data_IF_669138412478
#
_entry.id   IF_669138412478
#
_cell.length_a   1.000
_cell.length_b   1.000
_cell.length_c   1.000
_cell.angle_alpha   90.00
_cell.angle_beta   90.00
_cell.angle_gamma   90.00
#
_symmetry.space_group_name_H-M   'P 1'
#
loop_
_entity.id
_entity.type
_entity.pdbx_description
1 polymer ?
#
# COMPACT_ATOMS: atom_id res chain seq x y z
N UNK A 1 -62.50 16.30 -30.37
CA UNK A 1 -61.50 16.27 -29.47
C UNK A 1 -59.98 15.62 -29.96
N UNK A 2 -58.96 16.46 -30.78
CA UNK A 2 -58.10 16.19 -31.09
C UNK A 2 -57.22 15.02 -31.17
N UNK A 3 -56.91 14.14 -32.19
CA UNK A 3 -56.10 13.60 -32.72
C UNK A 3 -54.36 13.27 -32.32
N UNK A 4 -54.08 12.74 -31.65
CA UNK A 4 -52.49 13.31 -31.02
C UNK A 4 -52.20 11.83 -31.77
N UNK A 5 -51.81 12.61 -32.99
CA UNK A 5 -50.84 11.94 -33.96
C UNK A 5 -49.22 11.61 -33.46
N UNK A 6 -49.12 10.23 -32.93
CA UNK A 6 -47.62 10.26 -32.74
C UNK A 6 -46.72 9.82 -34.12
N UNK A 7 -46.70 10.28 -35.16
CA UNK A 7 -46.04 10.43 -36.15
C UNK A 7 -44.45 10.20 -35.69
N UNK A 8 -43.74 9.06 -35.97
CA UNK A 8 -42.19 8.74 -36.44
C UNK A 8 -41.28 9.21 -36.17
N UNK A 9 -40.69 9.31 -35.62
CA UNK A 9 -38.96 8.64 -35.62
C UNK A 9 -38.76 7.94 -35.37
N UNK A 10 -38.92 6.60 -36.12
CA UNK A 10 -37.71 5.45 -36.77
C UNK A 10 -36.51 6.00 -37.26
N UNK A 11 -35.45 6.00 -36.55
CA UNK A 11 -34.36 6.56 -37.27
C UNK A 11 -33.94 5.21 -37.91
N UNK A 12 -34.35 5.67 -38.87
CA UNK A 12 -32.91 4.93 -40.11
C UNK A 12 -31.95 5.25 -39.97
N UNK A 13 -31.20 4.80 -38.86
CA UNK A 13 -29.54 5.00 -39.36
C UNK A 13 -28.78 3.98 -39.93
N UNK A 14 -29.37 4.02 -41.33
CA UNK A 14 -28.64 3.07 -42.58
C UNK A 14 -27.13 2.99 -41.55
N UNK A 15 -26.65 1.99 -42.35
CA UNK A 15 -25.19 1.59 -42.24
C UNK A 15 -24.35 2.96 -41.91
N UNK A 16 -24.14 3.93 -41.36
CA UNK A 16 -23.09 4.90 -40.93
C UNK A 16 -21.96 4.54 -40.68
N UNK A 17 -21.31 3.48 -41.48
CA UNK A 17 -20.16 3.60 -41.64
C UNK A 17 -19.06 2.90 -40.56
N UNK A 18 -18.95 1.53 -40.20
CA UNK A 18 -17.73 1.30 -39.52
C UNK A 18 -16.45 1.78 -39.82
N UNK A 19 -16.55 3.57 -40.48
CA UNK A 19 -15.11 3.75 -41.06
C UNK A 19 -14.60 4.03 -39.78
N UNK A 20 -13.61 3.99 -39.66
CA UNK A 20 -12.54 4.46 -38.74
C UNK A 20 -11.94 6.53 -38.82
N UNK A 21 -12.48 6.88 -37.67
CA UNK A 21 -11.93 8.08 -37.27
C UNK A 21 -10.83 8.38 -37.70
N UNK A 22 -10.34 9.54 -39.01
CA UNK A 22 -9.71 10.18 -39.43
C UNK A 22 -8.36 10.52 -38.56
N UNK A 23 -6.76 10.55 -38.63
CA UNK A 23 -6.30 10.94 -37.86
C UNK A 23 -6.15 12.57 -36.90
N UNK A 24 -6.86 13.39 -38.18
CA UNK A 24 -6.95 14.36 -37.55
C UNK A 24 -8.23 15.04 -36.80
N UNK A 25 -8.90 14.02 -37.10
CA UNK A 25 -10.51 13.86 -36.00
C UNK A 25 -9.74 13.22 -34.94
N UNK A 26 -9.58 12.80 -34.67
CA UNK A 26 -8.47 11.84 -33.91
C UNK A 26 -7.79 13.27 -32.73
N UNK A 27 -7.16 13.82 -33.57
CA UNK A 27 -6.68 14.90 -32.90
C UNK A 27 -7.07 15.88 -32.15
N UNK A 28 -7.92 16.16 -33.07
CA UNK A 28 -9.13 17.39 -32.40
C UNK A 28 -9.73 17.13 -31.38
N UNK A 29 -10.17 15.22 -30.98
CA UNK A 29 -10.88 14.81 -30.07
C UNK A 29 -9.48 14.67 -28.58
N UNK A 30 -8.72 14.56 -29.34
CA UNK A 30 -7.65 14.68 -27.93
C UNK A 30 -7.59 15.82 -27.47
N UNK A 31 -7.26 16.78 -28.37
CA UNK A 31 -6.98 18.68 -27.36
C UNK A 31 -7.67 18.61 -26.72
N UNK A 32 -9.63 18.53 -27.34
CA UNK A 32 -10.84 18.42 -26.64
C UNK A 32 -10.92 17.57 -25.37
N UNK A 33 -9.98 16.68 -25.25
CA UNK A 33 -9.93 15.67 -23.94
C UNK A 33 -9.36 16.12 -22.72
N UNK A 34 -7.56 16.68 -23.64
CA UNK A 34 -6.89 17.12 -22.65
C UNK A 34 -7.56 18.53 -22.25
N UNK A 35 -8.80 19.30 -22.25
CA UNK A 35 -8.69 19.89 -22.29
C UNK A 35 -10.13 19.98 -21.05
N UNK A 36 -10.83 19.24 -21.29
CA UNK A 36 -11.73 18.62 -20.24
C UNK A 36 -11.93 17.10 -20.52
N UNK A 37 -11.90 15.89 -19.80
CA UNK A 37 -11.94 14.71 -19.46
C UNK A 37 -13.62 14.56 -19.82
N UNK A 38 -14.03 14.87 -19.25
CA UNK A 38 -15.62 14.63 -19.18
C UNK A 38 -16.66 15.45 -20.38
N UNK A 39 -16.93 14.70 -20.82
CA UNK A 39 -18.06 15.00 -22.26
C UNK A 39 -19.01 15.39 -21.79
N UNK A 40 -19.32 17.00 -21.93
CA UNK A 40 -20.67 17.26 -21.88
C UNK A 40 -21.77 17.67 -23.16
N UNK A 41 -22.84 17.60 -22.89
CA UNK A 41 -23.47 17.24 -23.98
C UNK A 41 -23.72 18.54 -24.97
N UNK A 42 -23.88 19.81 -24.60
CA UNK A 42 -23.15 20.90 -25.51
C UNK A 42 -21.75 20.79 -26.43
N UNK A 43 -20.80 20.18 -26.20
CA UNK A 43 -19.78 19.79 -26.48
C UNK A 43 -19.64 18.67 -27.18
N UNK A 44 -20.43 17.62 -26.67
CA UNK A 44 -20.78 16.41 -27.98
C UNK A 44 -21.17 16.95 -29.55
N UNK A 45 -22.18 17.73 -28.99
CA UNK A 45 -23.04 18.02 -30.13
C UNK A 45 -21.78 18.90 -31.27
N UNK A 46 -21.35 20.23 -30.31
CA UNK A 46 -20.44 20.47 -31.37
C UNK A 46 -19.81 20.25 -32.23
N UNK A 47 -18.85 19.23 -31.33
CA UNK A 47 -17.72 18.33 -31.84
C UNK A 47 -18.03 17.73 -33.15
N UNK A 48 -19.44 16.81 -32.58
CA UNK A 48 -20.25 16.18 -34.26
C UNK A 48 -20.17 17.43 -35.05
N UNK A 49 -20.63 18.44 -34.94
CA UNK A 49 -20.96 19.52 -36.35
C UNK A 49 -19.41 19.73 -37.23
N UNK A 50 -18.77 20.16 -35.97
CA UNK A 50 -17.36 20.27 -35.75
C UNK A 50 -16.48 19.42 -37.32
N UNK A 51 -16.54 17.81 -36.69
CA UNK A 51 -15.86 16.91 -37.19
C UNK A 51 -16.51 15.80 -38.28
N UNK A 52 -17.91 16.63 -38.54
CA UNK A 52 -18.85 15.41 -39.32
C UNK A 52 -18.55 14.32 -38.54
N UNK A 53 -18.78 13.75 -37.91
CA UNK A 53 -19.17 12.53 -36.79
C UNK A 53 -20.27 12.47 -36.28
N UNK A 54 -20.77 11.08 -36.07
CA UNK A 54 -22.33 10.57 -35.37
C UNK A 54 -21.87 11.09 -33.79
N UNK A 55 -22.46 11.70 -33.16
CA UNK A 55 -22.37 11.97 -31.74
C UNK A 55 -22.01 11.39 -31.16
N UNK A 56 -22.42 9.78 -31.44
CA UNK A 56 -22.43 8.51 -30.73
C UNK A 56 -21.21 7.79 -30.77
N UNK A 57 -20.25 8.13 -31.80
CA UNK A 57 -18.93 7.57 -32.22
C UNK A 57 -18.09 8.49 -31.52
N UNK A 58 -18.26 10.22 -30.98
CA UNK A 58 -17.52 10.44 -30.26
C UNK A 58 -17.93 10.32 -28.83
N UNK A 59 -19.12 10.15 -28.66
CA UNK A 59 -19.21 9.21 -26.79
C UNK A 59 -18.33 8.37 -26.16
N UNK A 60 -18.46 7.16 -27.51
CA UNK A 60 -18.00 5.96 -27.47
C UNK A 60 -15.88 6.34 -27.24
N UNK A 61 -15.41 7.05 -28.25
CA UNK A 61 -14.09 7.38 -28.29
C UNK A 61 -13.48 7.86 -27.11
N UNK A 62 -14.44 8.89 -26.16
CA UNK A 62 -14.25 9.68 -24.81
C UNK A 62 -14.51 8.57 -24.04
N UNK A 63 -15.36 7.67 -24.08
CA UNK A 63 -15.07 6.44 -23.07
C UNK A 63 -14.10 5.62 -23.53
N UNK A 64 -14.08 4.86 -24.56
CA UNK A 64 -12.51 4.38 -24.59
C UNK A 64 -11.01 4.77 -24.44
N UNK A 65 -10.82 6.32 -24.83
CA UNK A 65 -10.00 6.88 -24.15
C UNK A 65 -9.95 7.05 -22.73
N UNK A 66 -11.00 7.39 -21.93
CA UNK A 66 -10.86 7.36 -20.61
C UNK A 66 -10.74 5.89 -19.78
N UNK A 67 -11.26 4.93 -20.51
CA UNK A 67 -10.76 3.39 -19.54
C UNK A 67 -8.82 3.61 -20.18
N UNK A 68 -8.75 3.71 -21.33
CA UNK A 68 -7.14 3.83 -21.39
C UNK A 68 -6.22 4.64 -20.49
N UNK A 69 -6.99 5.90 -20.10
CA UNK A 69 -6.28 6.97 -19.55
C UNK A 69 -6.19 6.18 -18.02
N UNK A 70 -7.38 5.86 -17.57
CA UNK A 70 -7.49 5.02 -16.14
C UNK A 70 -6.33 3.99 -16.20
N UNK A 71 -6.76 2.66 -17.33
CA UNK A 71 -5.78 1.39 -17.23
C UNK A 71 -3.82 2.54 -17.11
N UNK A 72 -3.51 3.28 -18.30
CA UNK A 72 -1.83 3.92 -18.08
C UNK A 72 -2.00 5.06 -16.58
N UNK A 73 -2.72 5.59 -15.90
CA UNK A 73 -2.62 6.10 -14.72
C UNK A 73 -2.34 4.74 -13.68
N UNK A 74 -3.13 4.07 -13.61
CA UNK A 74 -2.79 2.74 -12.91
C UNK A 74 -1.20 1.85 -12.64
N UNK A 75 -1.32 2.03 -14.08
CA UNK A 75 0.19 1.39 -14.59
C UNK A 75 1.51 2.26 -14.01
N UNK A 76 1.30 3.67 -13.98
CA UNK A 76 1.91 4.61 -13.60
C UNK A 76 2.51 4.10 -12.21
N UNK A 77 1.12 4.12 -11.23
CA UNK A 77 0.73 4.45 -9.79
C UNK A 77 1.55 3.25 -9.16
N UNK A 78 1.03 1.67 -9.91
CA UNK A 78 1.75 0.43 -9.59
C UNK A 78 3.46 0.90 -9.71
N UNK A 79 4.01 1.24 -11.16
CA UNK A 79 5.10 1.24 -11.01
C UNK A 79 5.75 1.83 -9.63
N UNK A 80 5.46 3.69 -9.85
CA UNK A 80 5.72 4.09 -8.77
C UNK A 80 5.83 3.92 -6.95
N UNK A 81 4.57 2.69 -7.17
CA UNK A 81 4.53 1.98 -5.05
C UNK A 81 5.57 0.99 -5.92
N UNK A 82 5.56 0.24 -6.93
CA UNK A 82 6.57 -0.83 -6.90
C UNK A 82 8.09 -0.44 -6.83
N UNK A 83 9.05 0.58 -7.03
CA UNK A 83 10.08 1.50 -6.87
C UNK A 83 9.94 1.31 -5.10
N UNK A 84 8.69 2.47 -4.57
CA UNK A 84 9.12 2.61 -2.92
C UNK A 84 8.87 1.51 -2.35
N UNK A 85 8.47 0.20 -2.56
CA UNK A 85 9.17 -1.00 -2.04
C UNK A 85 9.89 -1.22 -2.52
N UNK A 86 10.70 -1.77 -3.31
CA UNK A 86 11.77 -1.93 -3.24
C UNK A 86 13.26 -1.24 -2.78
N UNK A 87 13.01 0.28 -2.38
CA UNK A 87 13.71 0.56 -1.89
C UNK A 87 13.61 1.17 -0.20
N UNK A 88 12.56 0.91 0.04
CA UNK A 88 12.14 0.38 1.21
C UNK A 88 12.72 -0.95 1.90
N UNK A 89 12.46 -2.40 1.33
CA UNK A 89 13.16 -3.18 1.21
C UNK A 89 15.13 -2.94 1.57
N UNK A 90 14.87 -2.65 0.26
CA UNK A 90 16.99 -2.04 0.18
C UNK A 90 17.17 -1.76 1.66
N UNK A 91 16.78 -0.48 2.03
CA UNK A 91 16.99 0.30 3.48
C UNK A 91 16.37 -0.55 5.01
N UNK A 92 15.50 -1.30 4.69
CA UNK A 92 15.55 -2.63 5.58
C UNK A 92 17.00 -3.59 5.46
N UNK A 93 16.89 -4.03 4.24
CA UNK A 93 18.31 -5.19 4.52
C UNK A 93 19.55 -4.69 4.86
N UNK A 94 19.45 -3.29 4.49
CA UNK A 94 20.47 -2.48 5.16
C UNK A 94 20.73 -2.32 6.49
N UNK A 95 19.49 -1.32 7.37
CA UNK A 95 19.70 -1.97 8.61
C UNK A 95 19.32 -2.86 9.57
N UNK A 96 19.05 -4.42 9.09
CA UNK A 96 19.28 -5.39 9.50
C UNK A 96 20.57 -6.05 10.07
N UNK A 97 21.36 -5.60 9.29
CA UNK A 97 22.87 -5.57 9.02
C UNK A 97 23.46 -4.75 10.34
N UNK A 98 23.38 -3.53 9.77
CA UNK A 98 23.42 -2.70 11.33
C UNK A 98 23.65 -3.22 12.40
N UNK A 99 21.75 -3.25 12.52
CA UNK A 99 21.49 -4.06 13.56
C UNK A 99 22.53 -5.17 14.38
N UNK A 100 23.05 -6.09 13.19
CA UNK A 100 23.44 -7.32 13.46
C UNK A 100 24.77 -6.88 14.09
N UNK A 101 25.38 -6.01 12.90
CA UNK A 101 26.75 -5.69 13.70
C UNK A 101 26.67 -4.59 15.05
N UNK A 102 25.83 -3.97 15.42
CA UNK A 102 26.19 -3.52 16.51
C UNK A 102 25.76 -4.68 17.77
N UNK A 103 25.20 -5.24 17.37
CA UNK A 103 24.34 -6.75 18.54
C UNK A 103 26.55 -7.33 18.29
N UNK A 104 26.49 -7.66 17.60
CA UNK A 104 27.91 -8.52 17.56
C UNK A 104 29.14 -7.41 18.69
N UNK A 105 29.32 -5.94 18.47
CA UNK A 105 30.01 -5.04 18.75
C UNK A 105 29.33 -4.79 20.35
N UNK A 106 28.03 -4.67 20.48
CA UNK A 106 27.64 -4.44 21.93
C UNK A 106 28.63 -5.97 22.94
N UNK A 107 28.30 -7.10 22.33
CA UNK A 107 28.85 -8.26 22.64
C UNK A 107 30.35 -8.49 23.22
N UNK A 108 30.59 -8.08 22.12
CA UNK A 108 32.27 -7.59 22.29
C UNK A 108 32.42 -7.10 23.44
N UNK A 109 32.49 -5.93 23.58
CA UNK A 109 32.18 -4.85 24.57
C UNK A 109 31.99 -5.64 25.74
N UNK A 110 30.59 -6.25 26.11
CA UNK A 110 30.22 -7.09 27.25
C UNK A 110 31.59 -7.97 28.15
N UNK A 111 31.46 -9.13 26.59
CA UNK A 111 33.42 -10.00 27.28
C UNK A 111 34.39 -8.92 28.02
N UNK A 112 34.61 -8.13 27.13
CA UNK A 112 35.74 -7.10 27.97
C UNK A 112 35.23 -7.16 29.05
N UNK A 113 34.49 -6.17 29.46
CA UNK A 113 33.90 -5.67 30.80
C UNK A 113 33.68 -6.76 31.08
N UNK A 114 33.17 -8.03 31.29
CA UNK A 114 33.07 -9.20 32.19
C UNK A 114 34.41 -9.72 32.71
N UNK A 115 35.38 -9.79 31.35
CA UNK A 115 36.72 -9.94 31.69
C UNK A 115 37.74 -9.10 32.54
N UNK A 116 37.48 -7.99 32.51
CA UNK A 116 37.89 -7.37 33.46
C UNK A 116 37.88 -6.79 34.81
N UNK A 117 36.13 -7.14 35.11
CA UNK A 117 35.64 -7.56 36.09
C UNK A 117 36.34 -8.69 37.23
N UNK A 118 36.58 -9.84 36.18
CA UNK A 118 37.03 -10.79 36.62
C UNK A 118 38.67 -10.97 37.55
N UNK A 119 39.29 -9.40 37.21
CA UNK A 119 40.73 -9.60 37.57
C UNK A 119 40.80 -8.65 38.81
N UNK A 120 39.40 -8.13 38.85
CA UNK A 120 39.25 -6.87 40.21
C UNK A 120 38.67 -7.12 41.17
N UNK A 121 38.45 -8.70 41.93
CA UNK A 121 37.73 -9.20 42.66
C UNK A 121 38.86 -9.01 43.94
N UNK A 122 39.31 -8.58 45.06
CA UNK A 122 40.02 -9.46 46.07
C UNK A 122 38.92 -10.16 46.83
N UNK A 123 39.68 -11.31 47.14
CA UNK A 123 39.30 -12.50 48.13
C UNK A 123 37.95 -11.63 48.98
N UNK A 124 36.89 -11.97 49.21
CA UNK A 124 36.41 -11.55 50.54
C UNK A 124 36.94 -12.02 52.48
N UNK A 125 37.60 -11.24 52.37
CA UNK A 125 38.49 -11.26 54.20
C UNK A 125 37.49 -12.03 54.63
N UNK A 126 37.84 -13.22 55.33
CA UNK A 126 36.88 -13.75 56.70
C UNK A 126 36.97 -12.33 57.58
N UNK A 127 36.26 -11.91 58.18
CA UNK A 127 35.91 -11.09 59.51
C UNK A 127 34.78 -11.80 60.47
N UNK A 128 35.11 -11.94 61.28
CA UNK A 128 34.33 -13.10 62.49
C UNK A 128 33.84 -12.02 63.29
N UNK A 129 32.53 -12.17 63.62
CA UNK A 129 31.89 -12.08 64.98
C UNK A 129 32.00 -11.08 65.50
N UNK A 130 31.50 -9.65 65.27
CA UNK A 130 30.51 -8.91 66.21
C UNK A 130 29.59 -8.84 66.28
N UNK A 131 28.28 -9.47 67.24
CA UNK A 131 27.65 -9.34 67.80
C UNK A 131 26.78 -7.84 67.65
N UNK A 132 25.87 -7.56 67.77
CA UNK A 132 25.05 -6.57 68.09
C UNK A 132 23.74 -6.60 67.67
N UNK A 133 22.51 -6.92 68.30
CA UNK A 133 21.04 -7.34 68.42
C UNK A 133 20.26 -5.37 68.26
N UNK A 134 18.93 -5.63 67.96
CA UNK A 134 17.82 -4.84 68.33
C UNK A 134 18.05 -3.90 66.74
N UNK A 135 16.38 -4.00 66.23
CA UNK A 135 14.91 -4.46 66.28
C UNK A 135 14.31 -3.86 65.30
N UNK A 136 12.90 -4.54 65.49
CA UNK A 136 11.69 -4.26 65.29
C UNK A 136 11.24 -4.05 63.46
N UNK A 137 10.47 -5.13 63.08
CA UNK A 137 9.22 -4.62 62.62
C UNK A 137 9.05 -3.99 61.29
N UNK A 138 8.51 -4.54 60.16
CA UNK A 138 7.92 -3.94 59.12
C UNK A 138 7.65 -4.94 57.92
N UNK A 139 6.35 -5.00 58.02
CA UNK A 139 5.54 -6.18 56.59
C UNK A 139 5.59 -5.70 55.11
N UNK A 140 6.15 -6.24 54.52
CA UNK A 140 5.21 -6.41 53.50
C UNK A 140 6.16 -7.54 51.94
N UNK A 141 5.10 -8.47 51.81
CA UNK A 141 5.01 -9.55 51.05
C UNK A 141 5.39 -8.48 49.05
N UNK A 142 6.26 -8.61 48.87
CA UNK A 142 6.69 -8.54 47.89
C UNK A 142 7.58 -9.78 46.94
N UNK A 143 6.47 -10.27 46.46
CA UNK A 143 7.13 -11.43 44.99
C UNK A 143 8.09 -10.68 43.93
N UNK A 144 9.41 -10.91 43.95
CA UNK A 144 10.27 -10.47 43.54
C UNK A 144 10.05 -11.71 42.11
N UNK A 145 9.16 -11.51 40.75
CA UNK A 145 9.49 -12.31 39.94
C UNK A 145 10.55 -11.35 38.86
N UNK A 146 11.90 -12.45 39.21
CA UNK A 146 12.93 -11.70 37.91
C UNK A 146 12.58 -12.47 36.79
N UNK A 147 11.62 -11.77 36.20
CA UNK A 147 10.70 -12.11 34.54
C UNK A 147 12.29 -11.46 33.77
N UNK A 148 13.38 -11.95 33.79
CA UNK A 148 14.32 -11.54 32.09
C UNK A 148 13.26 -11.86 31.58
N UNK A 149 13.39 -10.82 31.01
CA UNK A 149 13.21 -10.22 29.16
C UNK A 149 13.79 -10.62 28.41
N UNK A 150 13.31 -12.26 27.89
CA UNK A 150 14.41 -12.99 27.15
C UNK A 150 13.65 -11.97 25.72
N UNK A 151 14.76 -11.08 25.25
CA UNK A 151 14.53 -10.43 23.93
C UNK A 151 14.79 -11.59 22.94
N UNK A 152 14.38 -12.23 22.99
CA UNK A 152 14.20 -13.56 21.55
C UNK A 152 13.15 -12.86 20.30
N UNK A 153 14.08 -12.32 19.92
CA UNK A 153 13.34 -11.63 18.39
C UNK A 153 13.76 -13.26 17.51
N UNK A 154 12.89 -13.45 17.47
CA UNK A 154 12.83 -14.82 17.17
C UNK A 154 13.03 -14.78 15.86
N UNK A 155 13.71 -14.62 14.92
CA UNK A 155 13.82 -14.68 13.28
C UNK A 155 12.92 -15.30 12.96
N UNK A 156 11.77 -14.36 12.84
CA UNK A 156 10.42 -15.06 11.85
C UNK A 156 10.67 -14.96 10.36
N UNK A 157 11.73 -15.27 9.78
CA UNK A 157 11.81 -15.19 8.24
C UNK A 157 10.03 -16.32 8.03
N UNK A 158 9.37 -15.21 7.50
CA UNK A 158 8.18 -15.55 7.13
C UNK A 158 7.74 -14.45 5.95
N UNK A 159 8.49 -15.40 4.72
CA UNK A 159 8.38 -14.81 3.17
C UNK A 159 7.31 -15.15 2.80
N UNK A 160 5.78 -15.43 3.61
CA UNK A 160 4.56 -15.65 3.14
C UNK A 160 3.33 -14.61 3.81
N UNK A 161 3.52 -13.70 4.67
CA UNK A 161 2.87 -12.45 4.74
C UNK A 161 2.48 -11.39 3.57
N UNK A 162 3.11 -11.67 2.76
CA UNK A 162 2.23 -10.68 1.43
C UNK A 162 1.17 -11.47 0.18
N UNK A 163 1.32 -12.98 0.36
CA UNK A 163 0.04 -13.49 0.30
C UNK A 163 -1.27 -13.47 1.16
N UNK A 164 -1.02 -13.74 2.59
CA UNK A 164 -2.22 -13.47 3.57
C UNK A 164 -2.76 -12.42 3.34
N UNK A 165 -1.84 -11.33 3.28
CA UNK A 165 -1.87 -10.19 3.46
C UNK A 165 -3.09 -9.31 2.34
N UNK A 166 -2.72 -10.16 1.21
CA UNK A 166 -3.21 -9.75 0.01
C UNK A 166 -4.25 -10.67 -0.33
N UNK A 167 -4.61 -11.52 0.17
CA UNK A 167 -5.68 -12.48 0.57
C UNK A 167 -7.00 -11.70 1.35
N UNK A 168 -6.59 -11.09 2.96
CA UNK A 168 -7.10 -10.44 3.71
C UNK A 168 -7.80 -8.61 3.00
N UNK A 169 -7.13 -8.74 2.18
CA UNK A 169 -7.31 -7.05 1.78
C UNK A 169 -8.26 -7.17 -0.17
N UNK A 170 -8.17 -8.42 -0.60
CA UNK A 170 -9.36 -8.55 -1.78
C UNK A 170 -10.31 -9.38 -1.23
N UNK A 171 -10.59 -9.85 0.06
CA UNK A 171 -11.62 -10.68 0.06
C UNK A 171 -13.57 -10.22 0.72
N UNK A 172 -13.84 -9.48 0.07
CA UNK A 172 -15.68 -9.84 0.07
C UNK A 172 -16.44 -9.28 -1.10
N UNK A 173 -16.34 -10.17 -1.74
CA UNK A 173 -17.54 -9.88 -2.90
C UNK A 173 -18.21 -11.11 -3.25
N UNK A 174 -18.64 -11.71 -2.20
CA UNK A 174 -19.29 -13.17 -3.49
C UNK A 174 -20.34 -13.81 -1.61
N UNK A 175 -21.52 -12.85 -2.04
CA UNK A 175 -22.89 -14.11 -1.41
C UNK A 175 -23.16 -14.83 -3.12
N UNK A 176 -23.22 -15.88 -3.38
CA UNK A 176 -24.25 -16.53 -3.70
C UNK A 176 -25.59 -16.69 -3.12
N UNK A 177 -26.80 -15.55 -3.45
CA UNK A 177 -28.09 -16.20 -3.56
C UNK A 177 -28.21 -17.58 -4.08
N UNK A 178 -28.72 -18.56 -2.92
CA UNK A 178 -29.12 -19.77 -3.17
C UNK A 178 -30.78 -19.62 -2.53
N UNK A 179 -31.51 -20.50 -3.18
CA UNK A 179 -33.38 -20.52 -2.95
C UNK A 179 -34.11 -19.16 -2.91
#
# INVERSE_FOLDING_TARGET
MSLFNYQSQKHHSSKHNKKRLTNDQVRLLEISFGSNKKLEPERKLQLARDLGIPPRQIAIWYQNKRARWKTQSLELDHSALQLRLEAASAEKKQLEKEVERLREELEKAHKVLVSLRQFSNPPPMDVCSLSSCCDERGSSSLHDQDHVMSSSWVNNNEALQLEDLYACLMGANGSPTCA
#
